data_IF_800882564241
#
_entry.id   IF_800882564241
#
_cell.length_a   1.000
_cell.length_b   1.000
_cell.length_c   1.000
_cell.angle_alpha   90.00
_cell.angle_beta   90.00
_cell.angle_gamma   90.00
#
_symmetry.space_group_name_H-M   'P 1'
#
loop_
_entity.id
_entity.type
_entity.pdbx_description
1 polymer ?
#
# COMPACT_ATOMS: atom_id res chain seq x y z
N UNK A 1 -1.08 5.53 -7.60
CA UNK A 1 0.41 5.27 -6.96
C UNK A 1 1.23 6.57 -6.09
N UNK A 2 1.18 7.36 -6.89
CA UNK A 2 1.96 8.98 -5.96
C UNK A 2 0.83 9.13 -5.04
N UNK A 3 -0.26 9.47 -5.75
CA UNK A 3 -1.52 9.96 -4.91
C UNK A 3 -1.84 8.74 -3.47
N UNK A 4 -2.29 7.90 -3.47
CA UNK A 4 -2.13 6.57 -2.60
C UNK A 4 -0.81 6.80 -1.61
N UNK A 5 0.14 6.98 -1.87
CA UNK A 5 1.68 6.89 -1.58
C UNK A 5 1.38 8.17 -0.82
N UNK A 6 1.16 9.74 -1.08
CA UNK A 6 1.21 10.61 -0.69
C UNK A 6 -0.07 10.70 0.68
N UNK A 7 -1.40 9.98 0.44
CA UNK A 7 -2.23 10.32 1.27
C UNK A 7 -2.14 9.56 2.40
N UNK A 8 -1.35 8.09 2.14
CA UNK A 8 -1.47 7.24 3.65
C UNK A 8 0.00 7.67 4.46
N UNK A 9 1.05 8.65 3.51
CA UNK A 9 1.80 8.93 4.26
C UNK A 9 1.22 10.32 4.88
N UNK A 10 0.33 11.22 4.44
CA UNK A 10 -0.37 12.21 5.33
C UNK A 10 -1.16 11.79 6.45
N UNK A 11 -2.17 10.33 6.31
CA UNK A 11 -2.96 9.93 6.87
C UNK A 11 -1.95 9.49 8.09
N UNK A 12 -0.56 9.10 8.42
CA UNK A 12 0.22 8.61 9.36
C UNK A 12 0.68 9.42 9.96
N UNK A 13 1.03 10.75 9.34
CA UNK A 13 2.16 11.58 10.13
C UNK A 13 1.77 12.75 10.83
N UNK A 14 0.47 13.15 10.27
CA UNK A 14 -0.59 14.56 10.56
C UNK A 14 -1.21 14.26 11.55
N UNK A 15 -0.71 15.29 12.52
CA UNK A 15 -1.44 15.10 13.50
C UNK A 15 -3.11 16.01 14.02
N UNK A 16 -3.43 16.87 12.98
CA UNK A 16 -4.94 16.90 12.66
C UNK A 16 -5.91 16.03 11.99
N UNK A 17 -7.16 16.13 12.71
CA UNK A 17 -8.31 15.01 12.77
C UNK A 17 -8.48 15.15 10.78
N UNK A 18 -9.06 16.47 10.17
CA UNK A 18 -9.19 16.91 9.51
C UNK A 18 -8.44 16.67 8.41
N UNK A 19 -6.97 16.98 8.29
CA UNK A 19 -6.07 16.48 7.59
C UNK A 19 -5.71 15.69 7.32
N UNK A 20 -5.95 14.63 7.99
CA UNK A 20 -5.80 12.82 8.40
C UNK A 20 -7.33 12.31 7.67
N UNK A 21 -8.55 12.78 7.60
CA UNK A 21 -9.36 12.55 6.92
C UNK A 21 -9.06 12.84 5.37
N UNK A 22 -9.21 14.15 5.26
CA UNK A 22 -8.29 14.56 4.03
C UNK A 22 -7.10 13.69 3.02
N UNK A 23 -6.60 13.19 4.15
CA UNK A 23 -5.61 12.37 3.22
C UNK A 23 -6.09 11.11 2.75
N UNK A 24 -6.90 10.12 3.99
CA UNK A 24 -7.89 9.15 3.58
C UNK A 24 -8.23 9.25 2.05
N UNK A 25 -8.64 10.29 2.15
CA UNK A 25 -9.66 10.56 0.46
C UNK A 25 -8.68 10.49 -0.50
N UNK A 26 -7.82 11.24 -0.13
CA UNK A 26 -6.73 11.30 -1.35
C UNK A 26 -5.92 10.47 -1.66
N UNK A 27 -5.78 9.01 -0.40
CA UNK A 27 -5.15 7.53 -0.51
C UNK A 27 -6.56 6.55 -1.38
N UNK A 28 -7.54 6.93 -1.14
CA UNK A 28 -8.99 6.24 -1.36
C UNK A 28 -8.83 6.36 -2.97
N UNK A 29 -8.91 8.11 -3.43
CA UNK A 29 -9.20 7.95 -5.18
C UNK A 29 -7.05 7.22 -5.42
N UNK A 30 -6.11 7.53 -4.78
CA UNK A 30 -5.33 7.08 -5.22
C UNK A 30 -5.02 5.54 -5.54
N UNK A 31 -5.81 4.55 -4.53
CA UNK A 31 -6.10 3.25 -4.71
C UNK A 31 -7.02 2.37 -5.42
N UNK A 32 -8.18 3.70 -5.84
CA UNK A 32 -9.44 3.19 -6.32
C UNK A 32 -8.99 2.80 -8.34
N UNK A 33 -7.90 3.75 -8.28
CA UNK A 33 -7.43 3.91 -9.94
C UNK A 33 -6.44 2.84 -10.15
N UNK A 34 -5.71 2.04 -9.01
CA UNK A 34 -4.45 1.14 -8.69
C UNK A 34 -5.18 0.13 -9.26
N UNK A 35 -5.37 -0.38 -7.89
CA UNK A 35 -5.77 -1.69 -7.63
C UNK A 35 -6.65 -2.57 -8.82
N UNK A 36 -7.56 -1.76 -9.61
CA UNK A 36 -8.22 -2.69 -10.89
C UNK A 36 -6.93 -2.76 -11.59
N UNK A 37 -6.58 -1.96 -11.85
CA UNK A 37 -5.13 -2.45 -12.44
C UNK A 37 -4.17 -3.03 -12.86
N UNK A 38 -3.75 -3.38 -11.48
CA UNK A 38 -2.62 -4.48 -10.65
C UNK A 38 -3.78 -5.91 -11.27
N UNK A 39 -5.13 -5.68 -10.81
CA UNK A 39 -5.51 -7.13 -11.06
C UNK A 39 -5.80 -7.50 -12.31
N UNK A 40 -6.03 -6.43 -13.64
CA UNK A 40 -5.79 -6.58 -14.86
C UNK A 40 -4.06 -7.05 -14.89
N UNK A 41 -3.50 -6.17 -14.74
CA UNK A 41 -2.07 -6.87 -15.42
C UNK A 41 -1.46 -8.38 -14.79
N UNK A 42 -2.33 -8.38 -13.77
CA UNK A 42 -1.90 -9.47 -12.92
C UNK A 42 -2.86 -10.85 -13.48
N UNK A 43 -4.12 -10.93 -14.41
CA UNK A 43 -4.57 -11.52 -15.08
C UNK A 43 -3.94 -11.44 -16.42
N UNK A 44 -2.86 -10.63 -17.28
CA UNK A 44 -2.45 -10.93 -18.31
C UNK A 44 -0.82 -11.45 -17.97
N UNK A 45 -0.14 -11.82 -17.19
CA UNK A 45 0.80 -12.35 -16.79
C UNK A 45 1.01 -13.35 -17.37
N UNK A 46 2.24 -13.75 -18.41
CA UNK A 46 2.25 -14.94 -19.07
C UNK A 46 2.72 -15.80 -18.04
N UNK A 47 2.25 -17.82 -18.43
CA UNK A 47 2.88 -18.52 -18.24
C UNK A 47 1.23 -19.31 -17.80
N UNK A 48 1.02 -19.99 -16.28
CA UNK A 48 0.35 -20.35 -15.61
C UNK A 48 -0.82 -19.62 -15.24
N UNK A 49 -2.07 -19.86 -16.29
CA UNK A 49 -3.28 -19.39 -16.02
C UNK A 49 -4.20 -18.83 -14.54
N UNK A 50 -3.90 -18.18 -14.08
CA UNK A 50 -4.36 -17.78 -12.43
C UNK A 50 -3.12 -17.42 -11.91
N UNK A 51 -2.02 -17.92 -12.14
CA UNK A 51 -1.07 -17.57 -11.45
C UNK A 51 -0.74 -15.99 -10.65
N UNK A 52 -0.19 -14.97 -11.52
CA UNK A 52 -0.69 -13.79 -11.39
C UNK A 52 -1.71 -13.40 -10.14
N UNK A 53 -3.30 -13.74 -10.38
CA UNK A 53 -3.93 -13.55 -9.41
C UNK A 53 -3.78 -14.54 -8.35
N UNK A 54 -3.59 -15.27 -8.14
CA UNK A 54 -3.53 -16.51 -7.03
C UNK A 54 -2.24 -16.09 -6.29
N UNK A 55 -1.14 -15.20 -6.67
CA UNK A 55 -0.07 -14.79 -5.67
C UNK A 55 -0.59 -13.13 -5.44
N UNK A 56 -0.96 -12.33 -6.61
CA UNK A 56 -2.11 -11.05 -5.46
C UNK A 56 -2.89 -11.33 -4.15
N UNK A 57 -3.78 -11.92 -4.73
CA UNK A 57 -4.82 -12.46 -3.46
C UNK A 57 -3.90 -13.41 -2.08
N UNK A 58 -3.29 -14.41 -2.49
CA UNK A 58 -2.59 -14.29 -1.51
C UNK A 58 -1.69 -13.31 -0.52
N UNK A 59 -0.66 -12.77 -1.70
CA UNK A 59 -0.36 -11.42 -0.80
C UNK A 59 -1.11 -10.57 -0.16
N UNK A 60 -2.23 -10.01 -0.74
CA UNK A 60 -3.30 -9.19 -0.17
C UNK A 60 -3.90 -9.67 0.78
N UNK A 61 -3.83 -11.07 1.19
CA UNK A 61 -4.80 -11.60 2.18
C UNK A 61 -3.49 -11.52 3.66
N UNK A 62 -2.09 -12.21 3.01
CA UNK A 62 -1.32 -12.22 3.91
C UNK A 62 -0.94 -10.71 4.57
N UNK A 63 -0.43 -9.72 4.00
CA UNK A 63 -0.33 -8.60 4.16
C UNK A 63 -1.64 -7.91 5.20
N UNK A 64 -3.32 -8.13 4.61
CA UNK A 64 -4.69 -8.09 5.51
C UNK A 64 -4.42 -7.99 6.82
N UNK A 65 -3.21 -9.30 7.38
CA UNK A 65 -3.37 -9.43 8.68
C UNK A 65 -2.20 -9.47 9.02
N UNK A 66 -1.16 -9.38 8.32
CA UNK A 66 0.62 -8.88 8.86
C UNK A 66 0.48 -7.37 9.36
N UNK A 67 -0.23 -6.84 8.19
CA UNK A 67 0.00 -5.19 8.85
C UNK A 67 -0.23 -4.49 10.06
N UNK A 68 -1.67 -5.11 10.47
CA UNK A 68 -2.76 -5.14 11.60
C UNK A 68 -1.56 -5.52 12.71
N UNK A 69 -1.32 -7.09 13.03
CA UNK A 69 -0.24 -7.34 13.71
C UNK A 69 0.86 -6.33 14.10
N UNK A 70 1.75 -6.03 13.10
CA UNK A 70 2.71 -5.29 13.43
C UNK A 70 2.63 -3.88 13.86
N UNK A 71 1.78 -3.21 13.13
CA UNK A 71 1.48 -1.94 13.68
C UNK A 71 1.23 -1.65 15.17
N UNK A 72 0.07 -2.87 15.49
CA UNK A 72 -0.72 -3.08 16.70
C UNK A 72 0.45 -3.53 17.69
N UNK A 73 1.45 -4.24 17.15
CA UNK A 73 2.76 -4.75 18.17
C UNK A 73 3.78 -3.33 18.31
N UNK A 74 4.18 -2.41 17.57
CA UNK A 74 4.63 -1.43 17.52
C UNK A 74 3.78 -0.84 18.59
N UNK A 75 2.84 0.11 18.33
CA UNK A 75 1.29 0.91 18.74
C UNK A 75 1.70 -0.05 19.97
N UNK A 76 1.64 -0.94 20.66
CA UNK A 76 1.70 -1.35 22.26
C UNK A 76 3.32 -1.13 23.23
N UNK A 77 4.20 -0.34 22.32
CA UNK A 77 5.43 0.03 22.67
C UNK A 77 4.60 1.90 23.49
N UNK A 78 5.61 2.29 23.39
CA UNK A 78 5.50 4.19 23.90
C UNK A 78 5.20 5.26 22.26
N UNK A 79 5.33 3.82 21.02
CA UNK A 79 4.84 4.38 19.93
C UNK A 79 3.23 5.24 19.66
N UNK A 80 3.00 5.95 18.73
CA UNK A 80 1.34 6.53 18.54
C UNK A 80 1.11 5.78 17.69
N UNK A 81 -0.23 4.97 17.09
CA UNK A 81 -0.63 4.52 16.13
C UNK A 81 -0.04 4.93 14.91
N UNK A 82 0.17 6.38 14.84
CA UNK A 82 0.96 7.50 13.69
C UNK A 82 2.09 6.99 13.28
N UNK A 83 2.45 6.99 13.98
CA UNK A 83 4.23 6.75 14.31
C UNK A 83 4.46 5.36 13.50
N UNK A 84 3.40 4.26 14.22
CA UNK A 84 3.68 2.95 13.97
C UNK A 84 3.49 2.18 13.02
N UNK A 85 2.33 3.62 12.21
CA UNK A 85 1.66 3.24 10.95
C UNK A 85 2.94 3.45 9.78
N UNK A 86 3.55 5.29 10.28
CA UNK A 86 4.37 5.40 9.41
C UNK A 86 5.73 4.56 9.29
N UNK A 87 6.10 4.22 10.15
CA UNK A 87 7.40 2.94 10.10
C UNK A 87 7.06 1.48 9.26
N UNK A 88 5.98 1.29 8.96
CA UNK A 88 4.97 0.19 7.76
C UNK A 88 5.18 0.87 6.31
N UNK A 89 4.26 1.63 6.61
CA UNK A 89 3.59 2.44 5.43
C UNK A 89 4.64 3.42 4.59
N UNK A 90 5.55 4.05 5.48
CA UNK A 90 6.14 4.94 4.04
C UNK A 90 7.42 3.66 3.57
N UNK A 91 8.07 2.85 4.05
CA UNK A 91 8.87 1.86 3.83
C UNK A 91 8.46 1.20 2.61
N UNK A 92 7.16 0.75 2.90
CA UNK A 92 6.00 -0.12 1.59
C UNK A 92 5.94 1.02 0.88
N UNK A 93 5.59 2.20 0.66
CA UNK A 93 4.74 2.45 -0.62
C UNK A 93 6.48 3.56 -1.15
N UNK A 94 7.83 3.64 -0.31
CA UNK A 94 8.85 3.74 -1.58
C UNK A 94 9.42 2.68 -2.20
N UNK A 95 9.53 1.59 -1.62
CA UNK A 95 9.67 0.20 -2.49
C UNK A 95 8.76 -0.08 -3.25
N UNK A 96 7.51 0.43 -3.34
CA UNK A 96 6.47 -0.16 -4.47
C UNK A 96 6.22 1.14 -5.49
N UNK A 97 6.86 2.17 -4.96
CA UNK A 97 7.07 3.21 -5.94
C UNK A 97 8.27 2.93 -6.89
N UNK A 98 9.83 2.54 -6.24
CA UNK A 98 10.63 1.68 -6.39
C UNK A 98 10.51 0.80 -7.73
N UNK A 99 9.71 -0.28 -7.31
CA UNK A 99 9.19 -0.93 -8.09
C UNK A 99 8.58 -0.86 -9.49
N UNK A 100 7.75 0.11 -9.20
CA UNK A 100 6.86 0.69 -10.63
C UNK A 100 8.00 1.63 -11.49
N UNK A 101 8.47 2.20 -10.57
CA UNK A 101 9.21 3.51 -11.57
C UNK A 101 11.11 3.20 -12.30
N UNK A 102 11.72 1.88 -11.46
CA UNK A 102 12.92 1.65 -11.22
C UNK A 102 12.99 0.91 -11.79
N UNK A 103 12.27 -0.17 -12.02
CA UNK A 103 12.38 -1.87 -12.61
C UNK A 103 12.51 -1.72 -14.09
N UNK A 104 13.40 -2.01 -15.22
CA UNK A 104 12.92 -2.07 -16.16
C UNK A 104 12.46 -2.94 -16.61
N UNK A 105 10.92 -3.04 -17.06
CA UNK A 105 9.84 -4.56 -17.24
C UNK A 105 8.76 -4.16 -17.54
N UNK A 106 8.23 -3.61 -17.05
CA UNK A 106 6.88 -3.30 -17.05
C UNK A 106 6.08 -2.08 -17.62
N UNK A 107 6.98 -1.43 -18.93
CA UNK A 107 6.23 -1.23 -20.15
C UNK A 107 5.65 -1.81 -21.14
N UNK A 108 5.79 -3.48 -20.79
CA UNK A 108 5.37 -4.05 -22.43
C UNK A 108 4.35 -4.38 -22.32
#
# INVERSE_FOLDING_TARGET
>A
VLAATAGLTGAALLPDRYAVLASYVVAGAGVSTFFPKLYDDAAQLPGKRGAGLAALTAGSRVTGLLVPAVVGGLAATSLSVGTATGIVVIPSALAFAVLIFCVPGQQR
#
